data_IF_403216091158
#
_entry.id   IF_403216091158
#
_cell.length_a   1.000
_cell.length_b   1.000
_cell.length_c   1.000
_cell.angle_alpha   90.00
_cell.angle_beta   90.00
_cell.angle_gamma   90.00
#
_symmetry.space_group_name_H-M   'P 1'
#
loop_
_entity.id
_entity.type
_entity.pdbx_description
1 polymer ?
#
# COMPACT_ATOMS: atom_id res chain seq x y z
N UNK A 1 -5.56 9.72 -24.49
CA UNK A 1 -5.12 8.14 -23.58
C UNK A 1 -6.08 6.69 -24.85
N UNK A 2 -6.79 7.13 -25.33
CA UNK A 2 -7.38 6.15 -25.80
C UNK A 2 -6.86 5.32 -27.28
N UNK A 3 -5.52 6.31 -27.87
CA UNK A 3 -5.21 6.29 -29.17
C UNK A 3 -3.77 5.66 -28.38
N UNK A 4 -3.29 5.25 -27.45
CA UNK A 4 -1.47 5.30 -26.89
C UNK A 4 -1.89 3.54 -27.01
N UNK A 5 -2.61 3.09 -26.35
CA UNK A 5 -1.89 1.51 -26.10
C UNK A 5 -2.20 1.07 -27.61
N UNK A 6 -3.41 1.38 -28.70
CA UNK A 6 -3.75 0.49 -29.51
C UNK A 6 -2.54 1.01 -30.53
N UNK A 7 -1.95 2.02 -31.04
CA UNK A 7 -0.79 2.22 -31.65
C UNK A 7 0.28 1.63 -31.66
N UNK A 8 0.19 1.26 -30.29
CA UNK A 8 1.49 0.38 -30.02
C UNK A 8 1.99 -1.46 -30.31
N UNK A 9 0.35 -1.87 -30.87
CA UNK A 9 -0.04 -3.10 -31.54
C UNK A 9 -0.26 -3.25 -32.87
N UNK A 10 0.18 -2.46 -33.72
CA UNK A 10 -0.33 -2.17 -35.30
C UNK A 10 0.36 -1.72 -36.32
N UNK A 11 1.81 -1.95 -35.65
CA UNK A 11 3.22 -1.73 -36.79
C UNK A 11 3.67 -2.50 -36.90
N UNK A 12 3.93 -2.78 -38.20
CA UNK A 12 4.84 -4.19 -38.29
C UNK A 12 6.48 -3.79 -37.57
N UNK A 13 6.63 -4.21 -36.47
CA UNK A 13 8.15 -4.22 -35.36
C UNK A 13 9.05 -5.04 -35.71
N UNK A 14 10.33 -4.81 -36.51
CA UNK A 14 11.63 -5.35 -36.13
C UNK A 14 11.55 -5.72 -34.82
N UNK A 15 12.13 -7.11 -34.55
CA UNK A 15 13.29 -7.64 -33.69
C UNK A 15 13.51 -6.58 -32.20
N UNK A 16 14.42 -5.51 -32.43
CA UNK A 16 14.90 -4.52 -31.87
C UNK A 16 13.86 -3.32 -31.36
N UNK A 17 12.77 -3.08 -32.23
CA UNK A 17 11.60 -2.25 -32.07
C UNK A 17 10.96 -3.16 -30.73
N UNK A 18 10.44 -4.30 -30.91
CA UNK A 18 10.15 -5.15 -30.13
C UNK A 18 10.72 -5.44 -28.60
N UNK A 19 11.92 -5.31 -28.86
CA UNK A 19 12.73 -5.17 -27.40
C UNK A 19 12.78 -3.85 -26.79
N UNK A 20 12.98 -2.71 -27.35
CA UNK A 20 12.84 -1.43 -26.93
C UNK A 20 11.39 -1.19 -26.04
N UNK A 21 10.12 -2.09 -27.11
CA UNK A 21 9.22 -1.58 -26.90
C UNK A 21 8.82 -2.25 -25.03
N UNK A 22 8.93 -3.12 -25.19
CA UNK A 22 9.33 -4.31 -24.07
C UNK A 22 10.21 -3.76 -22.85
N UNK A 23 11.08 -3.35 -23.07
CA UNK A 23 11.89 -2.57 -21.87
C UNK A 23 11.30 -1.18 -21.82
N UNK A 24 10.41 -0.53 -22.79
CA UNK A 24 9.34 1.07 -22.08
C UNK A 24 8.00 0.57 -21.31
N UNK A 25 7.35 -0.81 -21.68
CA UNK A 25 6.38 -1.81 -20.67
C UNK A 25 7.12 -1.75 -19.58
N UNK A 26 8.26 -2.43 -19.38
CA UNK A 26 8.58 -2.99 -18.22
C UNK A 26 8.94 -1.78 -17.21
N UNK A 27 9.09 -0.78 -17.78
CA UNK A 27 9.83 0.62 -17.42
C UNK A 27 8.44 1.09 -16.70
N UNK A 28 7.26 1.48 -17.19
CA UNK A 28 6.39 1.66 -17.40
C UNK A 28 5.64 0.66 -15.90
N UNK A 29 5.46 -0.02 -15.80
CA UNK A 29 5.27 -1.10 -14.70
C UNK A 29 5.48 -1.23 -13.77
N UNK A 30 7.27 -0.88 -13.51
CA UNK A 30 7.91 -0.76 -12.58
C UNK A 30 7.72 0.71 -11.96
N UNK A 31 7.16 1.75 -13.06
CA UNK A 31 6.44 3.12 -12.07
C UNK A 31 5.23 3.05 -11.85
N UNK A 32 4.38 2.48 -12.32
CA UNK A 32 2.73 1.72 -11.80
C UNK A 32 3.10 1.18 -10.72
N UNK A 33 3.67 0.03 -10.84
CA UNK A 33 3.93 -0.58 -9.88
C UNK A 33 4.58 0.15 -8.09
N UNK A 34 4.91 1.08 -8.38
CA UNK A 34 6.32 1.44 -7.30
C UNK A 34 4.96 2.35 -6.59
N UNK A 35 4.62 3.31 -7.81
CA UNK A 35 2.93 4.21 -7.12
C UNK A 35 2.08 3.47 -6.09
N UNK A 36 1.38 2.16 -6.49
CA UNK A 36 0.67 1.12 -6.03
C UNK A 36 0.74 0.78 -5.13
N UNK A 37 2.36 -0.08 -4.65
CA UNK A 37 2.87 0.15 -3.70
C UNK A 37 3.05 0.89 -2.62
N UNK A 38 3.20 2.11 -2.55
CA UNK A 38 3.31 3.14 -1.80
C UNK A 38 2.11 3.37 -1.44
N UNK A 39 0.76 3.60 -2.33
CA UNK A 39 -0.91 3.37 -1.39
C UNK A 39 -0.74 2.72 -0.32
N UNK A 40 -0.30 1.61 -0.72
CA UNK A 40 -1.09 0.17 -0.09
C UNK A 40 -0.37 0.19 1.58
N UNK A 41 1.06 0.67 0.91
CA UNK A 41 1.55 0.23 2.31
C UNK A 41 0.89 1.40 3.62
N UNK A 42 0.43 2.97 2.51
CA UNK A 42 0.56 4.09 3.83
C UNK A 42 -1.39 3.66 4.79
N UNK A 43 -1.07 4.19 5.61
CA UNK A 43 -2.51 4.23 6.73
C UNK A 43 -2.64 3.08 7.54
N UNK A 44 -1.91 1.80 7.67
CA UNK A 44 -2.24 0.34 8.20
C UNK A 44 -1.87 0.80 9.52
N UNK A 45 -1.28 1.57 9.68
CA UNK A 45 -0.59 1.77 11.12
C UNK A 45 -0.21 3.09 11.19
N UNK A 46 -1.24 3.51 12.09
CA UNK A 46 -1.52 4.67 12.95
C UNK A 46 -1.14 5.59 13.85
N UNK A 47 -0.74 4.46 14.64
CA UNK A 47 0.70 4.33 15.66
C UNK A 47 1.15 3.51 15.84
N UNK A 48 2.54 3.29 16.71
CA UNK A 48 3.04 2.39 17.27
C UNK A 48 2.43 1.42 18.63
N UNK A 49 1.42 1.66 19.30
CA UNK A 49 0.76 1.23 20.33
C UNK A 49 -0.14 -0.28 19.66
N UNK A 50 -0.30 -0.73 20.51
CA UNK A 50 -1.05 -2.21 20.18
C UNK A 50 -2.46 -2.16 20.90
N UNK A 51 -3.12 -2.33 21.10
CA UNK A 51 -4.92 -2.54 21.62
C UNK A 51 -4.80 -3.40 22.90
N UNK A 52 -3.93 -3.93 23.45
CA UNK A 52 -3.30 -5.16 24.22
C UNK A 52 -4.62 -5.85 24.81
N UNK A 53 -4.93 -6.66 23.72
CA UNK A 53 -4.99 -8.04 23.95
C UNK A 53 -6.91 -8.10 23.70
N UNK A 54 -7.44 -9.35 23.47
CA UNK A 54 -8.73 -9.43 23.36
C UNK A 54 -9.73 -8.72 24.50
N UNK A 55 -10.99 -7.62 24.78
CA UNK A 55 -11.83 -7.72 23.21
C UNK A 55 -11.47 -6.25 22.50
N UNK A 56 -10.52 -5.69 22.46
CA UNK A 56 -9.83 -4.89 21.97
C UNK A 56 -9.79 -4.71 20.75
N UNK A 57 -10.64 -3.58 20.11
CA UNK A 57 -10.37 -3.54 18.55
C UNK A 57 -10.75 -2.03 18.08
N UNK A 58 -10.05 -2.31 16.52
CA UNK A 58 -10.53 -0.57 15.61
C UNK A 58 -11.32 -1.20 14.91
N UNK A 59 -11.82 -0.16 14.15
CA UNK A 59 -12.22 -0.31 12.93
C UNK A 59 -12.42 0.86 12.15
N UNK A 60 -12.21 1.38 10.88
CA UNK A 60 -12.01 2.79 10.57
C UNK A 60 -12.14 2.56 8.64
N UNK A 61 -12.09 3.47 8.73
CA UNK A 61 -12.16 4.46 7.33
C UNK A 61 -10.79 5.46 6.70
N UNK A 62 -10.61 4.80 5.59
CA UNK A 62 -9.26 5.99 5.29
C UNK A 62 -9.68 6.32 3.91
N UNK A 63 -8.54 7.45 3.58
CA UNK A 63 -8.39 7.56 1.72
C UNK A 63 -7.14 8.33 1.75
N UNK A 64 -6.67 7.54 0.97
CA UNK A 64 -4.75 7.80 0.35
C UNK A 64 -5.37 8.60 -0.45
N UNK A 65 -4.32 9.71 -0.78
CA UNK A 65 -4.03 10.57 -1.97
C UNK A 65 -2.60 10.12 -1.94
N UNK A 66 -2.29 9.88 -3.57
CA UNK A 66 -0.97 9.85 -3.64
C UNK A 66 -0.71 10.59 -5.36
N UNK A 67 0.29 10.85 -5.81
CA UNK A 67 1.00 11.37 -7.15
C UNK A 67 1.59 10.44 -7.83
N UNK A 68 0.75 9.80 -8.73
CA UNK A 68 1.34 8.98 -9.09
C UNK A 68 1.73 10.18 -10.51
N UNK A 69 3.82 9.41 -10.70
CA UNK A 69 4.14 9.87 -11.61
C UNK A 69 5.06 8.76 -13.03
N UNK A 70 4.84 8.83 -14.26
CA UNK A 70 5.55 8.08 -14.86
C UNK A 70 6.09 8.88 -16.27
N UNK A 71 6.78 8.60 -16.74
CA UNK A 71 7.79 8.57 -17.98
C UNK A 71 6.61 8.45 -18.96
N UNK A 72 6.66 9.22 -20.32
CA UNK A 72 5.27 8.86 -21.10
C UNK A 72 6.13 8.05 -21.99
N UNK A 73 5.52 6.89 -22.20
CA UNK A 73 6.45 5.59 -22.99
C UNK A 73 6.40 5.92 -24.81
N UNK A 74 5.66 7.31 -25.24
CA UNK A 74 5.85 8.11 -26.59
C UNK A 74 6.79 8.93 -26.53
N UNK A 75 7.32 9.78 -25.24
CA UNK A 75 8.31 10.91 -25.72
C UNK A 75 8.82 10.67 -24.04
N UNK A 76 9.86 10.30 -23.92
CA UNK A 76 10.99 10.01 -23.16
C UNK A 76 11.17 11.37 -22.31
N UNK A 77 10.62 12.16 -22.38
CA UNK A 77 11.65 13.63 -22.09
C UNK A 77 10.08 14.07 -21.25
N UNK A 78 8.93 13.77 -21.28
CA UNK A 78 7.53 14.13 -20.67
C UNK A 78 7.04 13.14 -19.71
N UNK A 79 6.96 14.07 -18.36
CA UNK A 79 6.58 13.56 -17.32
C UNK A 79 5.20 13.79 -17.03
N UNK A 80 4.49 12.39 -16.86
CA UNK A 80 2.69 13.35 -16.52
C UNK A 80 2.62 12.57 -14.75
N UNK A 81 1.99 13.72 -14.70
CA UNK A 81 1.75 13.19 -12.90
C UNK A 81 0.31 13.35 -12.81
N UNK A 82 -0.06 12.98 -11.51
CA UNK A 82 -1.72 12.94 -11.62
C UNK A 82 -2.31 12.10 -10.48
N UNK A 83 -3.11 12.78 -9.35
CA UNK A 83 -3.07 12.52 -8.23
C UNK A 83 -4.21 11.73 -7.82
N UNK A 84 -4.20 10.13 -6.96
CA UNK A 84 -4.97 9.05 -7.34
C UNK A 84 -5.38 9.00 -5.83
N UNK A 85 -6.88 8.83 -5.65
CA UNK A 85 -7.47 8.76 -4.27
C UNK A 85 -7.96 7.28 -4.44
N UNK A 86 -7.63 6.58 -2.59
CA UNK A 86 -7.92 5.39 -2.90
C UNK A 86 -8.36 5.01 -1.74
N UNK A 87 -9.87 5.18 -1.09
CA UNK A 87 -10.40 4.87 -0.22
C UNK A 87 -10.45 3.57 0.37
N UNK A 88 -10.07 2.69 1.72
CA UNK A 88 -10.31 1.79 2.22
C UNK A 88 -11.00 1.67 3.42
N UNK A 89 -11.43 0.41 3.57
CA UNK A 89 -11.87 -0.02 5.25
C UNK A 89 -10.76 -0.94 5.65
N UNK A 90 -10.38 -0.66 7.18
CA UNK A 90 -9.56 -0.97 8.16
C UNK A 90 -9.46 -1.81 9.49
N UNK A 91 -9.43 -2.49 9.60
CA UNK A 91 -9.48 -3.09 11.36
C UNK A 91 -7.89 -3.56 11.85
N UNK A 92 -7.98 -3.66 13.11
CA UNK A 92 -6.39 -4.01 14.22
C UNK A 92 -7.77 -4.78 15.06
N UNK A 93 -7.57 -5.41 15.83
CA UNK A 93 -7.78 -6.66 16.39
C UNK A 93 -6.76 -6.91 17.83
N UNK A 94 -6.64 -6.45 18.69
CA UNK A 94 -5.70 -6.99 19.87
C UNK A 94 -5.91 -8.13 20.21
N UNK A 95 -4.68 -9.64 20.20
CA UNK A 95 -4.86 -10.58 20.53
C UNK A 95 -3.94 -11.23 21.84
N UNK A 96 -2.73 -10.66 22.10
CA UNK A 96 -1.96 -10.23 23.21
C UNK A 96 -1.64 -9.14 23.37
N UNK A 97 -1.90 -8.91 25.45
CA UNK A 97 -1.39 -8.04 25.77
C UNK A 97 0.21 -7.44 25.91
N UNK A 98 0.72 -9.00 25.90
CA UNK A 98 2.08 -8.32 25.82
C UNK A 98 2.56 -8.83 27.42
N UNK A 99 3.81 -8.82 27.63
CA UNK A 99 4.33 -9.42 29.06
C UNK A 99 4.78 -7.97 29.81
N UNK A 100 4.71 -8.35 31.30
CA UNK A 100 4.83 -7.07 31.78
C UNK A 100 5.95 -7.56 33.26
N UNK A 101 7.39 -7.35 32.80
CA UNK A 101 8.34 -7.46 33.74
C UNK A 101 8.80 -6.61 35.13
N UNK A 102 8.20 -5.43 34.54
CA UNK A 102 8.43 -4.02 35.87
C UNK A 102 7.92 -3.16 34.81
N UNK A 103 7.27 -1.89 35.90
CA UNK A 103 6.72 -0.77 35.65
C UNK A 103 7.08 -0.42 33.91
N UNK A 104 8.36 -0.38 34.05
CA UNK A 104 8.91 0.42 33.10
C UNK A 104 9.05 -0.34 31.76
N UNK A 105 9.36 -2.12 31.90
CA UNK A 105 8.88 -3.12 30.67
C UNK A 105 7.67 -4.07 30.67
N UNK A 106 6.40 -2.69 30.50
CA UNK A 106 4.75 -3.48 30.18
C UNK A 106 4.79 -2.99 29.17
N UNK A 107 3.91 -4.69 28.74
CA UNK A 107 3.40 -4.83 27.26
C UNK A 107 4.64 -5.10 26.51
N UNK A 108 5.30 -5.33 26.37
CA UNK A 108 5.91 -6.30 25.78
C UNK A 108 6.07 -7.21 24.92
N UNK A 109 6.52 -7.41 23.56
CA UNK A 109 5.15 -8.43 22.69
C UNK A 109 3.92 -8.12 22.80
N UNK A 110 3.23 -7.09 22.78
CA UNK A 110 1.91 -7.35 22.40
C UNK A 110 1.82 -7.54 21.02
N UNK A 111 0.66 -8.00 20.86
CA UNK A 111 0.44 -8.72 19.46
C UNK A 111 -1.02 -8.28 18.94
N UNK A 112 -1.16 -7.73 17.86
CA UNK A 112 -2.81 -6.94 17.43
C UNK A 112 -2.47 -7.77 15.96
N UNK A 113 -3.38 -7.96 15.10
CA UNK A 113 -3.50 -8.58 13.80
C UNK A 113 -4.81 -7.06 13.30
N UNK A 114 -4.19 -7.13 11.88
CA UNK A 114 -4.47 -6.35 11.24
C UNK A 114 -5.06 -6.21 9.81
N UNK A 115 -5.98 -5.55 9.49
CA UNK A 115 -6.59 -5.83 8.36
C UNK A 115 -7.37 -4.92 7.62
N UNK A 116 -7.02 -4.60 5.49
CA UNK A 116 -7.29 -3.90 5.11
C UNK A 116 -7.81 -4.15 4.09
N UNK A 117 -9.30 -3.12 3.46
CA UNK A 117 -9.90 -3.63 2.60
C UNK A 117 -9.99 -1.95 1.45
N UNK A 118 -9.38 -2.38 0.39
CA UNK A 118 -9.81 -1.18 -0.55
C UNK A 118 -10.85 -1.92 -1.90
N UNK A 119 -12.32 -1.42 -2.10
CA UNK A 119 -12.68 -1.84 -2.74
C UNK A 119 -12.53 -1.01 -3.46
N UNK A 120 -12.71 -1.30 -5.30
CA UNK A 120 -11.91 -0.41 -6.59
C UNK A 120 -13.44 0.09 -6.33
N UNK A 121 -13.47 1.17 -6.62
CA UNK A 121 -14.73 2.05 -7.00
C UNK A 121 -15.17 2.65 -8.46
N UNK A 122 -14.09 2.55 -9.36
CA UNK A 122 -13.79 2.51 -10.68
C UNK A 122 -14.64 1.56 -11.35
N UNK A 123 -15.99 2.04 -12.08
CA UNK A 123 -16.28 1.01 -13.32
C UNK A 123 -15.97 1.33 -14.73
N UNK A 124 -15.30 0.64 -15.75
CA UNK A 124 -14.96 1.42 -16.74
C UNK A 124 -15.18 0.29 -17.80
N UNK A 125 -15.83 0.73 -18.98
CA UNK A 125 -15.88 -0.64 -20.33
C UNK A 125 -14.98 -1.25 -20.26
N UNK A 126 -13.67 -0.87 -19.84
CA UNK A 126 -12.38 -1.51 -20.47
C UNK A 126 -11.57 -2.00 -19.34
N UNK A 127 -12.33 -2.52 -18.17
CA UNK A 127 -11.78 -3.55 -17.24
C UNK A 127 -12.56 -4.66 -17.24
N UNK A 128 -12.53 -5.77 -17.43
CA UNK A 128 -13.19 -7.20 -17.53
C UNK A 128 -12.70 -7.26 -16.12
N UNK A 129 -11.97 -6.81 -15.13
CA UNK A 129 -11.64 -7.39 -13.49
C UNK A 129 -11.26 -6.17 -13.18
N UNK A 130 -12.12 -5.66 -12.08
CA UNK A 130 -11.96 -4.55 -11.06
C UNK A 130 -10.93 -4.97 -9.64
N UNK A 131 -9.67 -4.66 -9.90
CA UNK A 131 -8.87 -4.91 -8.89
C UNK A 131 -9.39 -4.48 -7.46
N UNK A 132 -9.55 -5.70 -6.37
CA UNK A 132 -10.06 -5.58 -5.66
C UNK A 132 -8.59 -5.52 -4.19
N UNK A 133 -8.28 -4.60 -3.36
CA UNK A 133 -6.96 -4.39 -2.78
C UNK A 133 -7.39 -5.38 -1.49
N UNK A 134 -6.81 -6.16 -0.81
CA UNK A 134 -6.45 -6.98 0.67
C UNK A 134 -5.37 -7.25 1.13
N UNK A 135 -5.26 -6.35 2.50
CA UNK A 135 -3.91 -6.41 3.07
C UNK A 135 -4.32 -7.25 4.46
N UNK A 136 -3.64 -7.92 5.40
CA UNK A 136 -3.21 -8.58 5.97
C UNK A 136 -1.97 -8.63 7.06
N UNK A 137 -2.14 -8.77 8.26
CA UNK A 137 -0.91 -8.34 8.51
C UNK A 137 -0.82 -8.90 10.40
N UNK A 138 0.43 -8.50 10.98
CA UNK A 138 0.84 -8.49 12.48
C UNK A 138 1.44 -7.36 12.75
N UNK A 139 0.89 -6.86 13.60
CA UNK A 139 1.88 -5.47 14.67
C UNK A 139 2.56 -6.24 15.91
N UNK A 140 3.17 -6.38 16.31
CA UNK A 140 4.41 -6.49 17.42
C UNK A 140 4.73 -5.45 18.01
N UNK A 141 4.58 -5.01 18.99
CA UNK A 141 4.74 -3.90 19.79
C UNK A 141 5.80 -4.50 20.78
N UNK A 142 7.37 -3.40 20.55
CA UNK A 142 8.26 -4.04 21.06
C UNK A 142 8.29 -3.11 22.86
N UNK A 143 7.96 -2.19 22.84
CA UNK A 143 8.05 -0.81 23.70
C UNK A 143 6.68 -0.16 24.08
N UNK A 144 6.02 -0.37 25.10
CA UNK A 144 4.70 0.48 25.23
C UNK A 144 4.65 2.00 25.35
N UNK A 145 4.06 2.94 25.06
CA UNK A 145 3.44 3.99 25.65
C UNK A 145 3.47 4.20 27.17
N UNK A 146 4.51 4.93 27.96
CA UNK A 146 3.94 5.42 29.25
C UNK A 146 4.52 6.90 29.71
N UNK A 147 3.42 7.49 30.55
CA UNK A 147 3.38 8.38 31.05
C UNK A 147 4.82 8.63 31.93
N UNK A 148 4.86 7.69 32.77
CA UNK A 148 6.03 7.53 34.21
C UNK A 148 6.37 6.83 34.07
N UNK A 149 8.02 5.96 33.58
CA UNK A 149 8.84 7.24 33.12
C UNK A 149 8.42 7.93 31.64
N UNK A 150 8.55 9.07 31.19
CA UNK A 150 7.95 8.97 29.46
C UNK A 150 8.83 8.27 28.37
N UNK A 151 8.22 6.70 28.36
CA UNK A 151 8.59 6.13 27.68
C UNK A 151 8.07 6.23 26.30
N UNK A 152 8.71 6.08 24.95
CA UNK A 152 7.45 6.18 23.07
C UNK A 152 7.27 4.67 23.24
N UNK A 153 6.24 4.27 22.59
CA UNK A 153 5.77 2.99 22.19
C UNK A 153 6.42 3.13 21.05
N UNK A 154 6.90 1.58 20.91
CA UNK A 154 7.92 0.99 19.35
C UNK A 154 7.24 -0.54 19.22
N UNK A 155 6.92 -0.31 17.66
CA UNK A 155 6.58 -1.41 17.06
C UNK A 155 7.02 -2.37 15.74
N UNK A 156 7.05 -3.24 15.56
CA UNK A 156 7.11 -3.79 14.03
C UNK A 156 5.75 -4.48 13.59
N UNK A 157 5.40 -3.81 12.67
CA UNK A 157 4.25 -4.42 11.85
C UNK A 157 4.74 -5.44 10.44
N UNK A 158 4.19 -6.29 10.23
CA UNK A 158 4.73 -6.68 8.98
C UNK A 158 3.51 -7.49 8.14
N UNK A 159 3.36 -6.70 6.96
CA UNK A 159 1.68 -6.37 6.38
C UNK A 159 2.21 -7.53 4.58
N UNK A 160 1.03 -7.96 4.66
CA UNK A 160 1.19 -8.74 3.22
C UNK A 160 -0.04 -8.41 2.27
N UNK A 161 -0.16 -8.20 1.58
CA UNK A 161 -0.63 -6.52 0.26
C UNK A 161 -1.47 -8.35 -0.48
N UNK A 162 -2.47 -8.39 -1.00
CA UNK A 162 -2.92 -9.35 -2.00
C UNK A 162 -3.72 -8.37 -2.86
N UNK A 163 -3.54 -8.23 -4.16
CA UNK A 163 -4.29 -7.23 -4.98
C UNK A 163 -4.89 -8.59 -6.09
N UNK A 164 -5.93 -8.28 -6.07
CA UNK A 164 -6.75 -9.61 -7.47
C UNK A 164 -5.91 -8.62 -9.11
N UNK A 165 -5.67 -9.60 -9.90
CA UNK A 165 -5.44 -8.96 -10.96
C UNK A 165 -6.47 -7.69 -11.52
N UNK A 166 -5.79 -6.80 -12.51
CA UNK A 166 -6.03 -5.56 -13.19
C UNK A 166 -6.38 -6.37 -14.80
N UNK A 167 -7.84 -6.75 -14.75
CA UNK A 167 -7.45 -7.23 -16.73
C UNK A 167 -8.15 -6.19 -17.27
N UNK A 168 -7.35 -5.63 -18.26
CA UNK A 168 -7.83 -4.43 -19.25
C UNK A 168 -8.33 -5.88 -20.62
N UNK A 169 -9.56 -5.66 -21.51
CA UNK A 169 -9.96 -6.19 -22.63
C UNK A 169 -9.60 -4.87 -23.41
N UNK A 170 -8.96 -4.52 -24.76
CA UNK A 170 -8.88 -4.15 -25.91
C UNK A 170 -8.97 -4.77 -27.33
N UNK A 171 -10.72 -4.86 -27.83
CA UNK A 171 -10.87 -5.69 -28.20
C UNK A 171 -10.41 -6.98 -28.14
N UNK A 172 -9.76 -7.85 -29.25
CA UNK A 172 -9.51 -9.38 -29.01
C UNK A 172 -8.43 -9.61 -28.05
N UNK A 173 -7.66 -8.68 -27.42
CA UNK A 173 -6.51 -8.63 -26.45
C UNK A 173 -6.79 -8.54 -25.20
N UNK A 174 -6.25 -9.48 -24.16
CA UNK A 174 -6.69 -9.16 -22.35
C UNK A 174 -5.05 -9.06 -22.01
N UNK A 175 -5.02 -8.10 -21.66
CA UNK A 175 -3.93 -7.71 -20.47
C UNK A 175 -4.08 -7.93 -18.89
N UNK A 176 -3.46 -8.76 -18.15
CA UNK A 176 -3.47 -8.67 -16.67
C UNK A 176 -2.32 -8.20 -16.18
N UNK A 177 -2.41 -8.16 -14.76
CA UNK A 177 -1.55 -6.93 -14.47
C UNK A 177 -1.55 -7.66 -12.58
N UNK A 178 -0.77 -8.47 -11.91
CA UNK A 178 -0.74 -9.08 -11.07
C UNK A 178 0.24 -8.61 -9.81
N UNK A 179 -0.12 -7.58 -8.73
CA UNK A 179 0.74 -6.97 -7.94
C UNK A 179 0.84 -8.15 -6.50
N UNK A 180 2.17 -8.58 -5.97
CA UNK A 180 2.11 -8.67 -4.47
C UNK A 180 3.08 -7.93 -3.86
N UNK A 181 2.81 -7.88 -2.68
CA UNK A 181 3.49 -6.68 -1.85
C UNK A 181 3.71 -7.69 -0.37
N UNK A 182 5.35 -7.63 0.61
CA UNK A 182 4.79 -8.21 1.13
C UNK A 182 6.05 -6.60 2.17
N UNK A 183 5.38 -6.42 2.95
CA UNK A 183 5.88 -4.75 3.86
C UNK A 183 6.34 -5.09 5.24
N UNK A 184 7.36 -4.93 5.91
CA UNK A 184 7.77 -4.50 7.42
C UNK A 184 8.13 -3.11 7.55
N UNK A 185 7.10 -2.21 8.69
CA UNK A 185 7.14 -1.27 9.25
C UNK A 185 7.53 -1.22 10.63
N UNK A 186 8.56 -0.22 10.89
CA UNK A 186 8.99 -0.03 12.13
C UNK A 186 8.35 1.48 12.82
N UNK A 187 7.73 1.62 13.48
CA UNK A 187 7.35 2.88 14.04
C UNK A 187 7.37 3.07 15.81
N UNK A 188 7.15 3.91 16.14
CA UNK A 188 7.41 5.17 16.94
C UNK A 188 6.65 5.89 17.39
N UNK A 189 5.85 6.36 18.51
CA UNK A 189 4.91 6.91 18.78
C UNK A 189 4.94 7.44 20.42
N UNK A 190 4.38 8.27 20.24
CA UNK A 190 3.89 9.09 22.03
C UNK A 190 2.80 9.53 22.14
N UNK A 191 2.27 9.11 23.02
CA UNK A 191 0.67 9.45 23.18
C UNK A 191 0.97 11.04 24.59
N UNK A 192 0.00 11.94 23.58
CA UNK A 192 -0.52 13.09 24.88
C UNK A 192 -1.53 13.45 25.08
N UNK A 193 -2.64 12.83 25.38
CA UNK A 193 -3.59 12.64 25.90
C UNK A 193 -4.44 12.87 24.85
N UNK A 194 -4.53 13.66 23.97
CA UNK A 194 -5.59 13.82 22.65
C UNK A 194 -4.52 13.70 21.67
N UNK A 195 -3.06 13.99 21.80
CA UNK A 195 -2.58 13.69 20.41
C UNK A 195 -1.57 12.84 20.67
N UNK A 196 -1.15 11.89 19.52
CA UNK A 196 -0.25 11.07 19.27
C UNK A 196 0.38 10.85 18.01
N UNK A 197 1.71 11.89 17.73
CA UNK A 197 2.20 12.06 17.15
C UNK A 197 3.23 10.63 16.31
N UNK A 198 3.31 10.16 15.24
CA UNK A 198 4.25 9.23 15.12
C UNK A 198 5.26 9.70 13.72
N UNK A 199 6.28 8.35 14.05
CA UNK A 199 7.17 7.90 12.81
C UNK A 199 7.95 7.28 12.05
N UNK A 200 8.10 6.70 11.64
CA UNK A 200 8.77 5.44 11.10
C UNK A 200 9.08 5.71 9.77
N UNK A 201 9.91 4.03 9.42
CA UNK A 201 10.45 3.33 8.33
C UNK A 201 10.03 2.12 7.73
N UNK A 202 9.75 2.07 6.84
CA UNK A 202 8.77 0.84 5.97
C UNK A 202 10.00 0.34 4.99
N UNK A 203 9.98 -1.12 4.96
CA UNK A 203 10.34 -1.74 3.32
C UNK A 203 9.71 -2.73 3.36
N UNK A 204 9.69 -2.42 1.48
CA UNK A 204 8.44 -3.15 1.02
C UNK A 204 9.36 -3.85 0.07
N UNK A 205 8.71 -5.16 -0.32
CA UNK A 205 9.48 -5.98 -1.59
C UNK A 205 7.85 -6.43 -2.55
N UNK A 206 7.84 -6.09 -3.52
CA UNK A 206 7.18 -6.46 -4.65
C UNK A 206 7.50 -6.70 -5.17
N UNK A 207 6.68 -7.74 -5.88
CA UNK A 207 6.52 -8.38 -7.38
C UNK A 207 5.26 -7.69 -8.17
N UNK A 208 5.71 -7.44 -9.48
CA UNK A 208 4.19 -7.67 -10.54
C UNK A 208 4.60 -8.37 -11.82
N UNK A 209 3.67 -9.07 -11.79
CA UNK A 209 3.66 -9.87 -13.26
C UNK A 209 2.60 -9.36 -13.86
N UNK A 210 2.65 -9.47 -15.56
CA UNK A 210 2.08 -9.05 -16.28
C UNK A 210 1.72 -9.77 -17.27
N UNK A 211 0.66 -10.28 -17.71
CA UNK A 211 0.26 -11.56 -18.74
C UNK A 211 -0.45 -10.79 -19.51
N UNK A 212 -0.94 -11.29 -20.85
CA UNK A 212 -1.16 -10.77 -21.87
C UNK A 212 -2.18 -12.76 -22.52
N UNK A 213 -2.88 -12.32 -22.89
CA UNK A 213 -3.61 -13.12 -24.03
C UNK A 213 -4.29 -12.52 -25.36
N UNK A 214 -5.05 -13.69 -26.21
CA UNK A 214 -6.21 -13.26 -26.59
C UNK A 214 -7.50 -14.05 -27.29
N UNK A 215 -8.34 -13.73 -27.67
CA UNK A 215 -9.54 -14.69 -27.58
C UNK A 215 -9.49 -15.96 -28.95
N UNK A 216 -8.48 -15.75 -29.61
CA UNK A 216 -8.20 -16.80 -30.61
C UNK A 216 -6.60 -17.40 -29.88
N UNK A 217 -6.20 -17.21 -28.77
CA UNK A 217 -5.16 -17.92 -27.97
C UNK A 217 -4.82 -17.69 -26.77
N UNK A 218 -6.17 -18.43 -26.02
CA UNK A 218 -6.24 -18.09 -24.18
C UNK A 218 -4.97 -18.53 -23.57
N UNK A 219 -3.64 -18.86 -23.79
CA UNK A 219 -2.44 -19.29 -23.66
C UNK A 219 -2.23 -17.61 -22.71
N UNK A 220 -2.03 -17.80 -21.90
CA UNK A 220 -1.33 -16.77 -20.71
C UNK A 220 -0.35 -16.84 -21.07
N UNK A 221 0.66 -15.57 -22.07
CA UNK A 221 2.29 -15.35 -22.37
C UNK A 221 2.42 -14.34 -20.99
N UNK A 222 3.91 -13.86 -20.53
CA UNK A 222 4.64 -13.13 -19.79
C UNK A 222 5.17 -12.15 -20.55
N UNK A 223 4.70 -11.06 -19.97
CA UNK A 223 5.40 -9.50 -20.88
C UNK A 223 6.64 -9.36 -19.83
N UNK A 224 6.16 -9.21 -18.69
CA UNK A 224 6.94 -8.40 -17.81
C UNK A 224 6.57 -9.03 -16.08
N UNK A 225 7.87 -9.35 -15.87
CA UNK A 225 8.19 -9.94 -14.17
C UNK A 225 9.13 -9.24 -13.74
N UNK A 226 8.45 -8.24 -12.89
CA UNK A 226 9.27 -6.89 -12.59
C UNK A 226 9.23 -7.45 -10.42
N UNK A 227 10.26 -7.48 -10.11
CA UNK A 227 10.87 -7.45 -8.42
C UNK A 227 11.72 -6.40 -8.02
N UNK A 228 10.92 -5.77 -7.43
CA UNK A 228 11.59 -4.35 -7.06
C UNK A 228 11.69 -4.26 -4.76
N UNK A 229 12.56 -3.32 -4.00
CA UNK A 229 12.29 -3.47 -2.79
C UNK A 229 12.49 -1.61 -2.85
N UNK A 230 12.19 -1.20 -1.93
CA UNK A 230 12.02 0.07 -1.36
C UNK A 230 12.26 0.30 -0.17
N UNK A 231 12.67 1.79 0.08
CA UNK A 231 12.30 1.82 1.77
C UNK A 231 11.43 3.41 1.54
N UNK A 232 10.80 3.15 2.65
CA UNK A 232 9.96 4.56 2.47
C UNK A 232 9.98 5.04 4.17
N UNK A 233 9.74 6.49 4.48
CA UNK A 233 9.17 6.87 5.08
C UNK A 233 8.11 7.31 5.65
N UNK A 234 7.51 7.46 6.82
CA UNK A 234 6.55 7.93 7.59
C UNK A 234 5.93 8.53 8.32
N UNK A 235 5.05 9.25 8.68
CA UNK A 235 4.92 9.74 9.71
C UNK A 235 3.61 10.93 9.91
N UNK A 236 3.36 10.70 11.02
CA UNK A 236 1.88 11.33 11.19
C UNK A 236 1.57 11.74 12.67
N UNK A 237 -0.01 12.14 12.51
CA UNK A 237 -0.72 12.72 14.16
C UNK A 237 -2.21 11.91 14.32
N UNK A 238 -2.29 11.27 15.07
CA UNK A 238 -3.06 10.63 15.46
C UNK A 238 -4.19 11.64 16.71
N UNK A 239 -5.51 11.65 16.37
CA UNK A 239 -6.27 12.96 17.68
C UNK A 239 -7.21 11.97 17.71
N UNK A 240 -6.99 12.06 19.25
CA UNK A 240 -8.07 11.31 20.01
C UNK A 240 -9.27 12.16 20.99
N UNK A 241 -10.65 12.01 20.12
CA UNK A 241 -11.37 12.35 20.89
C UNK A 241 -12.54 10.85 21.50
N UNK A 242 -12.44 10.91 23.12
CA UNK A 242 -13.88 10.02 23.30
C UNK A 242 -12.81 8.13 22.54
N UNK A 243 -14.26 7.62 21.99
CA UNK A 243 -13.55 6.47 21.40
C UNK A 243 -13.57 6.44 20.07
N UNK A 244 -13.36 7.76 19.43
CA UNK A 244 -13.22 8.38 17.78
C UNK A 244 -11.63 8.58 17.48
N UNK A 245 -10.67 8.43 16.92
CA UNK A 245 -9.83 8.64 16.35
C UNK A 245 -9.72 9.26 14.98
N UNK A 246 -9.43 10.49 14.70
CA UNK A 246 -8.72 10.96 13.16
C UNK A 246 -7.22 10.68 13.27
N UNK A 247 -6.91 10.04 12.06
CA UNK A 247 -5.35 10.70 12.12
C UNK A 247 -4.91 11.04 10.50
N UNK A 248 -3.78 11.62 10.47
CA UNK A 248 -3.22 11.86 9.35
C UNK A 248 -1.96 11.90 9.17
N UNK A 249 -1.64 10.80 7.85
CA UNK A 249 0.05 10.33 7.74
C UNK A 249 0.42 11.02 6.01
N UNK A 250 1.48 11.44 6.24
CA UNK A 250 2.59 11.62 5.11
C UNK A 250 3.42 10.71 5.20
N UNK A 251 3.63 10.18 3.76
CA UNK A 251 4.41 9.04 3.54
C UNK A 251 5.48 9.63 2.04
N UNK A 252 6.69 9.12 2.50
CA UNK A 252 7.81 10.03 1.34
C UNK A 252 8.54 8.27 1.17
N UNK A 253 8.36 8.14 -0.39
CA UNK A 253 9.21 6.76 -1.00
C UNK A 253 9.80 7.89 -2.32
N UNK A 254 10.93 7.13 -2.71
CA UNK A 254 11.92 7.09 -4.48
C UNK A 254 11.32 8.52 -4.45
N UNK A 255 11.01 9.95 -4.21
CA UNK A 255 10.70 10.97 -4.46
C UNK A 255 9.69 11.63 -4.82
N UNK A 256 8.82 10.72 -4.18
CA UNK A 256 7.03 10.50 -4.39
C UNK A 256 6.41 11.02 -2.80
N UNK A 257 5.78 11.34 -3.11
CA UNK A 257 4.42 11.77 -1.90
C UNK A 257 3.28 11.06 -1.41
N UNK A 258 2.59 10.38 -0.73
CA UNK A 258 1.72 9.81 -0.53
C UNK A 258 1.15 10.94 1.20
N UNK A 259 -0.19 10.86 1.36
CA UNK A 259 -1.29 11.59 2.23
C UNK A 259 -2.38 10.82 2.34
N UNK A 260 -2.60 10.15 3.66
CA UNK A 260 -3.57 9.06 4.36
C UNK A 260 -4.53 10.25 4.87
N UNK A 261 -5.52 10.33 5.30
CA UNK A 261 -6.70 11.17 6.40
C UNK A 261 -7.41 9.69 6.37
N UNK A 262 -7.73 9.21 7.46
CA UNK A 262 -8.60 8.41 8.11
C UNK A 262 -9.05 9.37 9.18
N UNK A 263 -10.41 7.95 9.91
CA UNK A 263 -11.11 7.83 11.07
C UNK A 263 -10.84 6.71 11.73
N UNK A 264 -11.53 6.22 12.57
CA UNK A 264 -11.17 4.78 13.31
C UNK A 264 -12.02 5.12 14.95
N UNK A 265 -12.75 4.46 15.35
CA UNK A 265 -13.70 4.11 16.43
C UNK A 265 -13.12 2.49 16.84
N UNK A 266 -13.20 2.04 18.06
CA UNK A 266 -12.47 1.14 18.73
C UNK A 266 -12.54 1.20 20.08
N UNK A 267 -12.88 0.07 21.08
CA UNK A 267 -12.57 -0.22 22.78
C UNK A 267 -11.08 -0.69 22.71
#
# INVERSE_FOLDING_TARGET
MKKLVVLLLMVGVTKAQVDTLRHRVENLAGEITGNAASIVSSGVVSNAGCRGGLPHFNVGIAVNVSWFKFTNPLDDTKEVMFPAFFPYLYGELGIFKGFSFTPLLNGILAVDILGKYAPTLIKSDYFEEIPNFLAYGVKIQILKDQLVPPTPAVSVTIINNVYKPLTFKFDTLHTSLSLNDLGIRAAVSKNFVILTPYAGLGYDTYALKTTYWTDGDPVKKSIADVKDNVIYYFGGLEFKFLVIKGYLEGLYRNSRVGVTLGVKAGI
#
